data_IF_821106309785
#
_entry.id   IF_821106309785
#
_cell.length_a   1.000
_cell.length_b   1.000
_cell.length_c   1.000
_cell.angle_alpha   90.00
_cell.angle_beta   90.00
_cell.angle_gamma   90.00
#
_symmetry.space_group_name_H-M   'P 1'
#
loop_
_entity.id
_entity.type
_entity.pdbx_description
1 polymer ?
#
# COMPACT_ATOMS: atom_id res chain seq x y z
N UNK A 1 -26.37 23.54 9.97
CA UNK A 1 -26.51 21.70 9.35
C UNK A 1 -26.47 21.64 7.79
N UNK A 2 -26.11 22.54 7.10
CA UNK A 2 -26.69 22.87 5.66
C UNK A 2 -25.00 22.83 5.21
N UNK A 3 -24.09 22.85 5.45
CA UNK A 3 -22.71 22.91 5.07
C UNK A 3 -21.72 21.19 4.25
N UNK A 4 -22.79 20.71 4.71
CA UNK A 4 -22.39 19.28 4.42
C UNK A 4 -22.49 18.57 3.37
N UNK A 5 -23.77 18.78 2.38
CA UNK A 5 -24.18 19.04 0.99
C UNK A 5 -23.59 19.37 0.08
N UNK A 6 -22.97 20.88 0.17
CA UNK A 6 -22.59 21.44 -1.11
C UNK A 6 -20.72 20.58 -1.20
N UNK A 7 -20.28 20.04 -0.50
CA UNK A 7 -18.83 19.61 -0.65
C UNK A 7 -18.91 18.69 -1.31
N UNK A 8 -20.04 18.18 -1.29
CA UNK A 8 -20.13 16.51 -1.65
C UNK A 8 -20.26 16.04 -3.14
N UNK A 9 -20.97 17.74 -3.84
CA UNK A 9 -22.09 17.58 -5.49
C UNK A 9 -20.42 18.13 -6.57
N UNK A 10 -19.58 18.12 -6.07
CA UNK A 10 -18.35 19.24 -7.20
C UNK A 10 -17.44 18.59 -7.27
N UNK A 11 -17.18 16.97 -6.90
CA UNK A 11 -15.88 16.49 -7.00
C UNK A 11 -15.80 15.58 -7.39
N UNK A 12 -16.40 15.01 -9.07
CA UNK A 12 -16.20 14.03 -9.76
C UNK A 12 -14.52 13.30 -10.27
N UNK A 13 -13.46 13.88 -9.59
CA UNK A 13 -12.46 13.28 -9.28
C UNK A 13 -12.09 12.37 -9.31
N UNK A 14 -11.06 11.16 -9.98
CA UNK A 14 -11.09 10.07 -9.15
C UNK A 14 -10.12 10.21 -7.63
N UNK A 15 -10.63 10.05 -6.43
CA UNK A 15 -10.01 9.92 -5.33
C UNK A 15 -9.34 8.11 -5.18
N UNK A 16 -8.50 8.07 -5.17
CA UNK A 16 -7.59 6.81 -4.38
C UNK A 16 -8.44 6.72 -2.76
N UNK A 17 -8.26 5.07 -2.73
CA UNK A 17 -8.95 4.90 -1.84
C UNK A 17 -8.49 5.34 -0.25
N UNK A 18 -7.55 6.21 -0.09
CA UNK A 18 -6.80 6.73 0.95
C UNK A 18 -7.58 7.81 1.14
N UNK A 19 -8.33 8.47 0.34
CA UNK A 19 -8.82 9.61 0.64
C UNK A 19 -9.83 9.94 1.71
N UNK A 20 -10.87 8.95 1.27
CA UNK A 20 -12.18 8.56 1.82
C UNK A 20 -11.81 7.95 3.33
N UNK A 21 -11.13 6.89 3.50
CA UNK A 21 -10.15 6.05 4.40
C UNK A 21 -9.75 7.57 5.58
N UNK A 22 -8.79 8.41 4.95
CA UNK A 22 -8.24 8.91 5.75
C UNK A 22 -9.47 10.22 6.56
N UNK A 23 -10.15 11.15 5.35
CA UNK A 23 -11.29 11.92 5.81
C UNK A 23 -12.36 11.13 6.90
N UNK A 24 -12.70 9.60 6.65
CA UNK A 24 -13.39 9.14 8.14
C UNK A 24 -12.14 9.29 9.49
N UNK A 25 -11.20 8.69 9.05
CA UNK A 25 -10.22 8.12 10.12
C UNK A 25 -9.68 9.61 11.46
N UNK A 26 -9.89 10.92 10.59
CA UNK A 26 -9.59 12.51 11.06
C UNK A 26 -10.73 12.25 11.65
N UNK A 27 -12.06 12.55 10.97
CA UNK A 27 -12.77 13.07 11.87
C UNK A 27 -13.57 12.19 13.26
N UNK A 28 -13.04 10.93 12.57
CA UNK A 28 -13.09 9.75 14.28
C UNK A 28 -12.27 10.12 14.95
N UNK A 29 -11.10 10.37 14.54
CA UNK A 29 -9.98 10.72 15.91
C UNK A 29 -10.24 11.84 16.31
N UNK A 30 -10.60 13.21 15.71
CA UNK A 30 -11.14 13.91 16.32
C UNK A 30 -12.48 14.23 17.26
N UNK A 31 -13.16 13.70 16.88
CA UNK A 31 -14.72 13.38 17.50
C UNK A 31 -14.41 12.53 18.87
N UNK A 32 -13.68 11.68 18.58
CA UNK A 32 -13.45 10.58 20.15
C UNK A 32 -12.64 11.54 20.82
N UNK A 33 -11.56 12.04 20.66
CA UNK A 33 -11.02 13.12 21.56
C UNK A 33 -11.85 14.17 22.54
N UNK A 34 -12.30 14.57 21.67
CA UNK A 34 -13.40 15.64 22.00
C UNK A 34 -14.34 15.22 22.84
N UNK A 35 -14.90 14.51 22.61
CA UNK A 35 -16.56 13.61 23.87
C UNK A 35 -15.67 12.71 24.90
N UNK A 36 -14.27 12.46 24.59
CA UNK A 36 -13.49 11.42 25.64
C UNK A 36 -13.13 12.58 26.72
N UNK A 37 -12.87 13.81 26.15
CA UNK A 37 -12.26 14.80 27.31
C UNK A 37 -13.49 15.56 27.69
N UNK A 38 -14.45 15.60 27.14
CA UNK A 38 -15.92 15.79 27.84
C UNK A 38 -16.25 15.21 28.74
N UNK A 39 -16.28 13.94 28.31
CA UNK A 39 -16.74 12.88 29.39
C UNK A 39 -16.02 12.75 30.80
N UNK A 40 -14.50 12.36 30.54
CA UNK A 40 -13.67 13.19 31.79
C UNK A 40 -13.72 14.08 32.42
N UNK A 41 -13.83 15.25 31.96
CA UNK A 41 -14.71 16.20 32.94
C UNK A 41 -15.67 16.46 33.23
N UNK A 42 -16.91 15.94 33.07
CA UNK A 42 -18.51 15.67 33.15
C UNK A 42 -18.81 14.86 34.30
N UNK A 43 -18.18 13.67 34.37
CA UNK A 43 -17.85 12.71 35.29
C UNK A 43 -16.81 12.48 35.71
N UNK A 44 -16.33 13.54 36.59
CA UNK A 44 -15.28 13.45 37.04
C UNK A 44 -15.53 12.51 38.65
N UNK A 45 -16.62 11.93 38.89
CA UNK A 45 -16.39 11.18 40.60
C UNK A 45 -16.68 9.80 39.46
N UNK A 46 -16.55 9.34 38.12
CA UNK A 46 -16.12 8.34 37.73
C UNK A 46 -14.54 7.66 37.29
N UNK A 47 -14.64 6.28 37.47
CA UNK A 47 -12.82 6.26 37.51
C UNK A 47 -12.45 6.28 35.60
N UNK A 48 -11.20 6.21 35.34
CA UNK A 48 -11.04 6.19 34.21
C UNK A 48 -11.58 4.84 33.30
N UNK A 49 -11.08 3.83 34.32
CA UNK A 49 -12.01 2.69 33.41
C UNK A 49 -13.31 2.39 33.09
N UNK A 50 -14.30 3.28 34.13
CA UNK A 50 -15.61 3.14 33.82
C UNK A 50 -15.94 4.42 32.67
N UNK A 51 -15.35 5.60 32.67
CA UNK A 51 -15.59 6.55 31.55
C UNK A 51 -14.99 5.82 30.34
N UNK A 52 -14.04 5.01 29.91
CA UNK A 52 -13.44 4.43 28.97
C UNK A 52 -14.27 3.64 28.41
N UNK A 53 -15.05 2.50 29.19
CA UNK A 53 -15.75 1.55 28.68
C UNK A 53 -17.46 2.08 28.52
N UNK A 54 -17.45 3.45 28.93
CA UNK A 54 -19.27 4.09 28.70
C UNK A 54 -18.94 4.59 26.62
N UNK A 55 -17.50 5.37 26.77
CA UNK A 55 -17.34 5.82 25.94
C UNK A 55 -16.83 4.87 24.68
N UNK A 56 -16.46 3.30 25.15
CA UNK A 56 -16.70 2.42 23.61
C UNK A 56 -18.08 2.29 23.30
N UNK A 57 -19.02 2.30 24.72
CA UNK A 57 -20.27 1.82 24.46
C UNK A 57 -20.78 2.86 23.58
N UNK A 58 -20.51 3.88 23.73
CA UNK A 58 -21.28 5.04 22.89
C UNK A 58 -20.48 5.09 21.14
N UNK A 59 -19.23 5.05 21.17
CA UNK A 59 -17.99 4.75 19.34
C UNK A 59 -18.59 3.43 18.97
N UNK A 60 -19.07 2.44 19.61
CA UNK A 60 -19.25 1.04 18.91
C UNK A 60 -19.68 1.25 17.78
N UNK A 61 -20.89 1.52 17.25
CA UNK A 61 -21.72 2.03 16.35
C UNK A 61 -21.06 2.66 15.17
N UNK A 62 -19.94 3.55 15.41
CA UNK A 62 -19.13 4.24 14.30
C UNK A 62 -17.78 3.62 14.12
N UNK A 63 -17.55 2.84 15.47
CA UNK A 63 -16.59 1.55 14.59
C UNK A 63 -16.93 0.92 14.24
N UNK A 64 -17.71 0.42 14.24
CA UNK A 64 -18.77 -0.68 12.61
C UNK A 64 -18.63 -0.23 11.61
N UNK A 65 -19.28 0.81 11.76
CA UNK A 65 -19.04 2.08 10.49
C UNK A 65 -17.76 2.16 9.61
N UNK A 66 -16.85 2.52 10.28
CA UNK A 66 -15.82 2.57 10.02
C UNK A 66 -14.89 1.12 9.34
N UNK A 67 -15.04 0.04 9.64
CA UNK A 67 -14.58 -1.49 9.89
C UNK A 67 -15.70 -1.73 8.65
N UNK A 68 -16.93 -1.11 8.14
CA UNK A 68 -17.18 -1.86 6.86
C UNK A 68 -16.90 -1.07 6.07
N UNK A 69 -16.94 0.20 6.00
CA UNK A 69 -15.98 1.52 4.82
C UNK A 69 -14.61 0.61 4.53
N UNK A 70 -13.48 0.45 5.32
CA UNK A 70 -12.47 -0.25 5.47
C UNK A 70 -12.60 -1.19 4.69
N UNK A 71 -13.06 -2.30 4.82
CA UNK A 71 -13.41 -3.48 4.01
C UNK A 71 -13.79 -2.56 2.39
N UNK A 72 -14.83 -2.19 2.39
CA UNK A 72 -15.22 -2.01 1.18
C UNK A 72 -14.54 -1.59 0.12
N UNK A 73 -14.02 -0.09 0.86
CA UNK A 73 -12.78 0.34 -0.02
C UNK A 73 -11.26 -0.77 -0.90
N UNK A 74 -11.48 -1.67 0.36
CA UNK A 74 -10.07 -2.74 0.03
C UNK A 74 -10.29 -3.94 -0.55
N UNK A 75 -11.90 -4.18 -0.66
CA UNK A 75 -12.11 -5.27 -1.14
C UNK A 75 -12.12 -5.88 -2.75
N UNK A 76 -11.62 -5.22 -3.28
CA UNK A 76 -11.90 -5.09 -5.10
C UNK A 76 -10.19 -4.55 -5.68
N UNK A 77 -9.63 -3.79 -4.29
CA UNK A 77 -8.81 -2.86 -4.93
C UNK A 77 -7.35 -4.01 -5.20
N UNK A 78 -6.65 -3.58 -6.10
CA UNK A 78 -5.11 -4.16 -6.94
C UNK A 78 -4.26 -3.53 -6.20
N UNK A 79 -4.34 -2.08 -5.91
CA UNK A 79 -3.69 -1.04 -5.68
C UNK A 79 -2.97 -1.34 -3.96
N UNK A 80 -1.68 -1.50 -4.28
CA UNK A 80 -0.84 -2.13 -3.29
C UNK A 80 -0.36 -1.07 -2.31
N UNK A 81 0.19 0.15 -2.95
CA UNK A 81 0.76 1.48 -2.47
C UNK A 81 -0.69 2.32 -1.73
N UNK A 82 -1.84 2.04 -2.16
CA UNK A 82 -3.18 2.52 -1.93
C UNK A 82 -3.84 2.35 -0.34
N UNK A 83 -3.28 0.71 -0.53
CA UNK A 83 -3.55 0.06 0.68
C UNK A 83 -2.55 0.25 1.78
N UNK A 84 -1.16 0.63 1.25
CA UNK A 84 0.18 0.56 2.65
C UNK A 84 -0.57 2.19 3.07
N UNK A 85 -0.93 2.78 2.41
CA UNK A 85 -0.91 4.28 3.02
C UNK A 85 -2.06 4.43 3.55
N UNK A 86 -3.25 3.48 3.59
CA UNK A 86 -4.34 3.61 4.64
C UNK A 86 -3.46 2.67 6.11
N UNK A 87 -2.66 1.36 5.96
CA UNK A 87 -1.77 1.29 6.99
C UNK A 87 -0.63 2.62 7.80
N UNK A 88 -0.63 3.20 6.62
CA UNK A 88 0.44 4.29 7.71
C UNK A 88 -0.62 5.12 8.13
N UNK A 89 -1.61 5.87 7.79
CA UNK A 89 -2.73 6.78 8.19
C UNK A 89 -3.71 6.32 9.50
N UNK A 90 -3.61 4.60 9.48
CA UNK A 90 -3.80 4.09 10.80
C UNK A 90 -3.03 3.55 11.65
N UNK A 91 -1.91 3.78 11.53
CA UNK A 91 -0.67 4.01 12.47
C UNK A 91 -0.56 5.46 12.87
N UNK A 92 -0.52 6.39 12.54
CA UNK A 92 -0.57 7.78 12.58
C UNK A 92 -1.61 8.15 12.93
N UNK A 93 -3.09 7.57 12.92
CA UNK A 93 -4.36 7.56 14.15
C UNK A 93 -4.36 6.94 15.22
N UNK A 94 -3.54 5.74 15.84
CA UNK A 94 -3.36 5.11 16.72
C UNK A 94 -2.07 6.06 17.49
N UNK A 95 -0.97 6.84 16.71
CA UNK A 95 -0.14 7.70 17.60
C UNK A 95 -0.91 8.99 18.22
N UNK A 96 -1.82 9.35 17.50
CA UNK A 96 -2.20 10.76 17.72
C UNK A 96 -3.48 10.22 18.74
N UNK A 97 -4.31 9.39 18.87
CA UNK A 97 -4.77 8.46 19.77
C UNK A 97 -3.97 8.56 21.31
N UNK A 98 -2.95 7.85 21.22
CA UNK A 98 -1.66 7.30 22.27
C UNK A 98 -1.35 8.62 22.79
N UNK A 99 -1.29 9.97 21.74
CA UNK A 99 -0.20 11.26 21.72
C UNK A 99 -1.77 12.15 23.41
N UNK A 100 -3.28 12.13 22.97
CA UNK A 100 -4.05 12.54 23.47
C UNK A 100 -4.89 11.99 24.53
N UNK A 101 -3.57 10.79 24.67
CA UNK A 101 -4.39 9.43 26.08
C UNK A 101 -5.82 8.88 25.81
N UNK A 102 -5.73 8.96 24.93
CA UNK A 102 -7.14 8.91 24.41
C UNK A 102 -7.66 6.50 24.25
N UNK A 103 -7.61 6.00 24.85
CA UNK A 103 -7.59 4.49 24.97
C UNK A 103 -8.98 3.96 24.10
N UNK A 104 -9.58 4.62 23.40
CA UNK A 104 -10.99 4.37 23.64
C UNK A 104 -11.73 3.37 22.06
N UNK A 105 -10.33 3.88 21.34
CA UNK A 105 -10.42 2.92 20.08
C UNK A 105 -8.87 1.94 19.28
N UNK A 106 -8.44 1.20 20.77
CA UNK A 106 -7.43 0.75 20.56
C UNK A 106 -7.94 -0.75 19.74
N UNK A 107 -9.17 -0.72 19.79
CA UNK A 107 -9.56 -2.27 19.04
C UNK A 107 -10.16 -2.01 18.34
N UNK A 108 -10.50 -0.95 17.63
CA UNK A 108 -10.87 -0.16 16.39
C UNK A 108 -9.90 0.04 15.22
N UNK A 109 -8.91 0.55 15.56
CA UNK A 109 -7.23 0.72 15.28
C UNK A 109 -6.91 -0.78 14.85
N UNK A 110 -6.84 -1.69 15.90
CA UNK A 110 -6.78 -3.21 15.58
C UNK A 110 -7.24 -3.69 14.97
N UNK A 111 -8.61 -3.75 14.86
CA UNK A 111 -9.65 -4.11 13.65
C UNK A 111 -9.40 -3.91 12.25
N UNK A 112 -8.99 -2.77 12.49
CA UNK A 112 -8.87 -2.20 10.96
C UNK A 112 -7.22 -2.59 10.65
N UNK A 113 -6.14 -3.00 11.28
CA UNK A 113 -5.06 -3.30 10.91
C UNK A 113 -5.43 -4.77 10.20
N UNK A 114 -5.99 -5.49 10.97
CA UNK A 114 -6.77 -7.02 10.89
C UNK A 114 -6.78 -7.24 9.05
N UNK A 115 -7.72 -5.62 8.79
CA UNK A 115 -7.76 -5.98 7.37
C UNK A 115 -7.35 -5.59 6.25
N UNK A 116 -6.69 -4.32 7.04
CA UNK A 116 -5.31 -3.87 5.57
C UNK A 116 -3.94 -4.70 5.54
N UNK A 117 -3.86 -5.45 6.35
CA UNK A 117 -2.33 -6.12 6.26
C UNK A 117 -2.78 -7.13 5.70
N UNK A 118 -3.43 -8.48 6.09
CA UNK A 118 -3.86 -9.63 4.73
C UNK A 118 -4.57 -9.19 3.27
N UNK A 119 -4.60 -7.78 3.29
CA UNK A 119 -5.27 -6.77 1.87
C UNK A 119 -3.77 -7.15 1.13
N UNK A 120 -3.04 -6.19 1.53
CA UNK A 120 -1.55 -5.97 1.19
C UNK A 120 -0.99 -7.60 0.98
N UNK A 121 -0.88 -7.81 1.53
CA UNK A 121 -0.53 -9.37 1.43
C UNK A 121 -0.80 -10.23 0.15
N UNK A 122 -2.25 -10.25 0.23
CA UNK A 122 -2.60 -10.75 -1.04
C UNK A 122 -2.56 -9.45 -2.44
N UNK A 123 -2.53 -8.84 -2.40
CA UNK A 123 -1.74 -7.90 -3.38
C UNK A 123 -0.24 -8.59 -4.05
N UNK A 124 0.54 -8.27 -3.10
CA UNK A 124 1.75 -8.44 -3.25
C UNK A 124 1.91 -10.62 -3.92
N UNK A 125 1.12 -10.70 -3.66
CA UNK A 125 1.08 -12.89 -3.75
C UNK A 125 0.07 -12.39 -5.18
N UNK A 126 -0.46 -11.98 -5.52
CA UNK A 126 -1.00 -11.72 -7.19
C UNK A 126 -0.12 -11.04 -7.59
N UNK A 127 0.82 -10.15 -7.26
CA UNK A 127 1.92 -9.63 -7.94
C UNK A 127 2.90 -10.63 -8.68
N UNK A 128 3.40 -10.94 -7.92
CA UNK A 128 4.45 -12.73 -7.09
C UNK A 128 3.53 -13.50 -8.30
N UNK A 129 2.54 -14.12 -8.39
CA UNK A 129 1.99 -15.03 -9.30
C UNK A 129 2.15 -14.23 -10.70
N UNK A 130 1.75 -13.15 -11.39
CA UNK A 130 1.45 -12.94 -12.13
C UNK A 130 2.98 -12.56 -12.93
N UNK A 131 4.33 -12.26 -12.40
CA UNK A 131 5.53 -12.74 -12.73
C UNK A 131 5.68 -14.10 -12.75
N UNK A 132 5.18 -14.54 -12.38
CA UNK A 132 5.87 -16.01 -12.53
C UNK A 132 4.75 -16.63 -14.03
N UNK A 133 3.49 -16.12 -14.09
CA UNK A 133 3.27 -16.37 -15.13
C UNK A 133 3.33 -16.00 -16.70
N UNK A 134 4.20 -14.86 -16.37
CA UNK A 134 4.66 -14.04 -17.35
C UNK A 134 6.05 -14.59 -17.89
N UNK A 135 6.65 -15.66 -16.94
CA UNK A 135 7.94 -15.94 -17.10
C UNK A 135 7.76 -17.48 -17.08
N UNK A 136 6.41 -18.13 -17.07
CA UNK A 136 6.59 -19.39 -17.41
C UNK A 136 5.47 -19.29 -19.09
N UNK A 137 4.79 -18.25 -19.65
CA UNK A 137 4.40 -17.65 -20.97
C UNK A 137 5.32 -18.03 -21.87
N UNK A 138 7.13 -17.33 -21.58
CA UNK A 138 8.29 -17.06 -22.38
C UNK A 138 8.51 -18.04 -23.10
N UNK A 139 7.68 -19.31 -23.81
CA UNK A 139 7.79 -19.74 -24.67
C UNK A 139 7.84 -19.51 -25.81
N UNK A 140 8.05 -19.35 -26.87
CA UNK A 140 7.49 -18.85 -28.07
C UNK A 140 5.96 -17.93 -28.43
N UNK A 141 4.79 -17.89 -27.35
CA UNK A 141 3.85 -17.23 -27.77
C UNK A 141 3.58 -15.98 -26.79
N UNK A 142 4.86 -16.02 -26.08
CA UNK A 142 4.50 -14.90 -24.55
C UNK A 142 5.23 -13.63 -25.58
N UNK A 143 6.42 -13.84 -25.70
CA UNK A 143 6.86 -12.70 -26.58
C UNK A 143 6.23 -12.24 -27.99
N UNK A 144 5.29 -12.81 -28.67
CA UNK A 144 4.42 -12.14 -29.67
C UNK A 144 3.31 -11.46 -29.06
N UNK A 145 2.49 -11.80 -28.05
CA UNK A 145 1.38 -11.13 -27.35
C UNK A 145 2.08 -9.90 -26.72
N UNK A 146 3.36 -9.46 -25.89
CA UNK A 146 3.56 -8.38 -25.48
C UNK A 146 4.43 -7.49 -26.30
N UNK A 147 4.71 -7.82 -27.68
CA UNK A 147 5.32 -7.10 -28.99
C UNK A 147 4.52 -6.85 -29.76
N UNK A 148 3.30 -6.17 -29.55
CA UNK A 148 2.26 -5.47 -30.16
C UNK A 148 3.13 -4.25 -31.16
N UNK A 149 4.00 -4.55 -30.86
CA UNK A 149 5.21 -2.90 -31.71
C UNK A 149 5.98 -4.08 -32.57
N UNK A 150 5.79 -4.65 -33.55
CA UNK A 150 7.19 -4.72 -34.65
C UNK A 150 8.60 -5.38 -34.33
N UNK A 151 8.19 -6.67 -34.49
CA UNK A 151 9.38 -7.84 -35.84
C UNK A 151 10.95 -8.09 -34.54
N UNK A 152 11.25 -8.49 -35.27
CA UNK A 152 12.34 -9.85 -34.98
C UNK A 152 13.68 -8.55 -33.67
N UNK A 153 13.56 -7.39 -33.84
CA UNK A 153 14.54 -6.58 -33.28
C UNK A 153 14.40 -6.67 -31.89
N UNK A 154 13.30 -6.95 -31.06
CA UNK A 154 12.82 -6.48 -29.90
C UNK A 154 13.62 -8.09 -29.06
N UNK A 155 13.42 -8.89 -29.65
CA UNK A 155 13.97 -10.53 -29.00
C UNK A 155 15.83 -10.20 -28.98
N UNK A 156 16.44 -9.42 -30.07
CA UNK A 156 17.25 -8.68 -29.75
C UNK A 156 18.06 -7.70 -29.13
N UNK A 157 17.34 -7.08 -28.81
CA UNK A 157 17.38 -5.80 -27.87
C UNK A 157 18.43 -6.16 -26.69
N UNK A 158 19.09 -5.62 -26.00
CA UNK A 158 19.66 -5.51 -24.65
C UNK A 158 19.25 -4.41 -24.03
N UNK A 159 17.84 -3.37 -24.33
CA UNK A 159 17.48 -2.68 -23.34
C UNK A 159 16.17 -3.09 -22.35
N UNK A 160 15.96 -2.15 -21.40
CA UNK A 160 15.06 -2.70 -20.29
C UNK A 160 13.88 -3.66 -20.92
N UNK A 161 13.38 -4.64 -20.40
CA UNK A 161 12.39 -4.76 -20.49
C UNK A 161 11.32 -3.73 -19.70
N UNK A 162 10.14 -3.42 -20.04
CA UNK A 162 9.12 -2.51 -19.68
C UNK A 162 8.57 -2.53 -18.31
N UNK A 163 8.62 -3.96 -17.97
CA UNK A 163 8.08 -4.42 -16.81
C UNK A 163 9.28 -3.97 -15.36
N UNK A 164 10.52 -3.79 -15.95
CA UNK A 164 11.56 -3.16 -15.69
C UNK A 164 11.18 -2.18 -14.51
N UNK A 165 10.69 -1.01 -15.04
CA UNK A 165 10.25 0.40 -14.58
C UNK A 165 8.97 0.47 -13.56
N UNK A 166 8.12 -0.17 -14.12
CA UNK A 166 7.19 -0.59 -13.34
C UNK A 166 7.52 -1.20 -12.34
N UNK A 167 8.33 -2.60 -12.18
CA UNK A 167 8.85 -2.95 -11.02
C UNK A 167 9.79 -2.06 -10.24
N UNK A 168 10.36 -1.09 -10.28
CA UNK A 168 11.26 -0.20 -9.95
C UNK A 168 10.41 0.81 -9.28
N UNK A 169 9.40 1.16 -9.50
CA UNK A 169 8.29 2.25 -9.17
C UNK A 169 7.78 1.69 -8.36
N UNK A 170 7.30 0.85 -8.06
CA UNK A 170 6.31 -0.19 -7.14
C UNK A 170 7.65 -0.15 -5.92
N UNK A 171 8.64 -0.84 -6.25
CA UNK A 171 9.70 -1.43 -5.18
C UNK A 171 10.04 0.17 -4.35
N UNK A 172 10.25 1.45 -4.78
CA UNK A 172 10.59 2.94 -4.53
C UNK A 172 9.67 3.35 -3.90
N UNK A 173 8.19 3.24 -4.47
CA UNK A 173 7.04 3.73 -3.57
C UNK A 173 6.77 3.05 -2.13
N UNK A 174 6.61 1.23 -2.45
CA UNK A 174 6.77 1.03 -1.04
C UNK A 174 7.71 1.58 -0.18
N UNK A 175 9.26 1.06 -0.55
CA UNK A 175 10.55 1.40 0.39
C UNK A 175 10.56 2.94 1.42
N UNK A 176 9.71 3.73 0.11
CA UNK A 176 9.27 5.25 0.52
C UNK A 176 8.12 5.36 1.85
N UNK A 177 7.15 4.60 1.44
CA UNK A 177 6.15 4.24 2.72
C UNK A 177 6.63 3.95 4.14
N UNK A 178 8.15 2.97 3.74
CA UNK A 178 8.24 1.93 4.88
C UNK A 178 9.52 2.60 5.56
N UNK A 179 10.45 3.36 4.69
CA UNK A 179 11.50 3.80 5.53
C UNK A 179 10.51 4.95 6.71
N UNK A 180 9.72 5.27 7.18
CA UNK A 180 8.48 5.77 8.25
C UNK A 180 8.48 4.93 9.37
N UNK A 181 8.45 3.62 9.10
CA UNK A 181 7.95 2.71 10.27
C UNK A 181 9.23 2.33 10.59
N UNK A 182 9.05 1.31 11.37
CA UNK A 182 10.33 0.74 12.26
C UNK A 182 10.01 -0.62 11.25
N UNK A 183 11.42 -1.12 11.99
CA UNK A 183 11.98 -2.33 10.97
C UNK A 183 10.77 -3.65 11.16
N UNK A 184 10.02 -3.90 12.02
CA UNK A 184 9.12 -5.32 11.92
C UNK A 184 7.80 -5.47 10.94
N UNK A 185 8.00 -4.33 10.25
CA UNK A 185 6.78 -5.18 9.02
C UNK A 185 6.70 -5.78 8.02
N UNK A 186 5.67 -6.81 7.85
CA UNK A 186 5.23 -7.50 6.88
C UNK A 186 5.54 -7.53 5.78
N UNK A 187 5.88 -6.43 5.25
CA UNK A 187 6.39 -5.76 4.17
C UNK A 187 7.59 -6.19 3.29
N UNK A 188 8.91 -6.49 4.67
CA UNK A 188 9.81 -6.87 4.06
C UNK A 188 10.00 -7.93 3.62
N UNK A 189 9.33 -9.14 3.77
CA UNK A 189 9.13 -10.43 3.07
C UNK A 189 8.24 -10.78 1.67
N UNK A 190 7.44 -9.54 2.44
CA UNK A 190 7.11 -9.57 0.30
C UNK A 190 7.43 -8.70 -0.74
N UNK A 191 8.28 -7.81 -0.14
CA UNK A 191 9.48 -7.13 -0.62
C UNK A 191 10.44 -8.21 -1.76
N UNK A 192 11.25 -8.95 -0.32
CA UNK A 192 12.12 -9.71 -1.34
C UNK A 192 11.20 -11.17 -1.89
N UNK A 193 10.34 -11.85 -1.63
CA UNK A 193 9.48 -12.34 -2.51
C UNK A 193 9.55 -11.89 -3.99
N UNK A 194 8.94 -10.72 -3.91
CA UNK A 194 8.20 -10.10 -5.43
C UNK A 194 9.87 -10.30 -5.92
N UNK A 195 10.95 -9.54 -5.63
CA UNK A 195 12.30 -8.98 -5.80
C UNK A 195 12.70 -10.50 -6.40
N UNK A 196 12.74 -11.64 -5.60
CA UNK A 196 12.61 -12.72 -6.03
C UNK A 196 12.17 -13.38 -7.15
N UNK A 197 10.69 -13.37 -7.31
CA UNK A 197 10.24 -13.49 -8.59
C UNK A 197 10.74 -12.66 -9.78
N UNK A 198 10.93 -11.18 -9.40
CA UNK A 198 10.92 -10.51 -10.82
C UNK A 198 12.81 -11.26 -11.19
N UNK A 199 13.60 -11.12 -10.34
CA UNK A 199 15.43 -11.97 -10.51
C UNK A 199 15.04 -12.43 -11.41
N UNK A 200 14.38 -13.85 -10.88
CA UNK A 200 13.61 -15.60 -11.97
C UNK A 200 13.24 -15.09 -13.33
N UNK A 201 12.21 -13.94 -13.51
CA UNK A 201 11.67 -13.27 -14.54
C UNK A 201 12.94 -12.47 -15.52
N UNK A 202 13.71 -12.14 -14.94
CA UNK A 202 14.97 -11.28 -15.74
C UNK A 202 16.04 -12.51 -16.22
N UNK A 203 16.32 -13.30 -14.80
CA UNK A 203 17.36 -13.97 -15.55
C UNK A 203 16.47 -15.29 -16.88
N UNK A 204 15.23 -15.76 -16.86
CA UNK A 204 14.75 -16.33 -17.95
C UNK A 204 14.49 -15.44 -19.55
N UNK A 205 14.55 -14.26 -19.48
CA UNK A 205 14.40 -13.19 -20.23
C UNK A 205 15.30 -12.94 -20.97
N UNK A 206 16.44 -13.60 -20.19
CA UNK A 206 18.24 -12.73 -20.66
C UNK A 206 18.52 -14.12 -21.67
N UNK A 207 17.98 -15.26 -21.14
CA UNK A 207 18.35 -16.33 -21.95
C UNK A 207 17.92 -16.57 -23.50
N UNK A 208 16.50 -15.97 -23.60
CA UNK A 208 16.00 -16.08 -25.01
C UNK A 208 16.96 -15.48 -25.96
N UNK A 209 18.05 -14.31 -25.42
CA UNK A 209 18.77 -13.52 -27.00
C UNK A 209 20.28 -14.00 -26.91
N UNK A 210 20.19 -15.43 -26.46
CA UNK A 210 21.39 -16.57 -27.35
C UNK A 210 22.77 -15.92 -27.02
N UNK A 211 23.17 -14.95 -27.43
CA UNK A 211 24.69 -14.59 -26.64
C UNK A 211 25.30 -14.05 -25.44
N UNK A 212 26.61 -14.81 -24.12
CA UNK A 212 26.38 -14.29 -23.06
C UNK A 212 26.72 -12.72 -23.10
N UNK A 213 27.35 -12.12 -23.93
CA UNK A 213 27.74 -10.91 -23.83
C UNK A 213 26.65 -9.83 -24.09
N UNK A 214 25.63 -10.34 -24.31
CA UNK A 214 24.16 -9.94 -24.82
C UNK A 214 23.47 -9.78 -23.24
N UNK A 215 23.17 -11.07 -22.94
CA UNK A 215 22.82 -11.50 -21.48
C UNK A 215 23.21 -10.43 -20.38
N UNK A 216 24.81 -10.10 -20.50
CA UNK A 216 25.11 -9.59 -19.24
C UNK A 216 24.81 -8.03 -19.29
N UNK A 217 24.87 -7.17 -20.63
CA UNK A 217 23.75 -6.24 -20.95
C UNK A 217 22.87 -6.28 -20.32
N UNK A 218 21.93 -6.86 -20.95
CA UNK A 218 20.85 -6.95 -20.35
C UNK A 218 20.23 -6.81 -19.16
N UNK A 219 21.03 -7.97 -18.52
CA UNK A 219 20.71 -7.70 -17.10
C UNK A 219 21.15 -6.59 -16.09
N UNK A 220 22.60 -5.54 -16.91
CA UNK A 220 23.14 -4.45 -16.48
C UNK A 220 22.20 -3.76 -16.76
N UNK A 221 21.79 -3.62 -17.62
CA UNK A 221 20.77 -2.29 -18.42
C UNK A 221 19.48 -2.59 -17.02
N UNK A 222 19.30 -4.12 -17.39
CA UNK A 222 17.69 -4.18 -16.22
C UNK A 222 17.93 -3.37 -14.83
N UNK A 223 18.92 -3.94 -14.19
CA UNK A 223 19.74 -3.40 -13.08
C UNK A 223 20.04 -1.91 -12.44
N UNK A 224 20.53 -1.49 -13.62
CA UNK A 224 20.83 -0.39 -13.85
C UNK A 224 19.63 0.70 -13.52
N UNK A 225 18.19 0.45 -14.18
CA UNK A 225 17.26 1.49 -14.12
C UNK A 225 16.44 1.00 -12.67
N UNK A 226 16.37 -0.06 -12.30
CA UNK A 226 16.28 0.00 -11.13
C UNK A 226 16.67 0.50 -10.39
N UNK A 227 18.46 0.72 -9.76
CA UNK A 227 18.95 1.44 -8.84
C UNK A 227 18.22 2.60 -9.28
N UNK A 228 18.72 3.02 -10.71
CA UNK A 228 18.36 4.81 -10.97
C UNK A 228 17.27 5.15 -10.45
N UNK A 229 15.83 4.56 -10.55
CA UNK A 229 14.39 4.58 -9.78
C UNK A 229 14.34 5.37 -8.56
N UNK A 230 15.27 3.61 -7.88
CA UNK A 230 14.95 4.28 -6.24
C UNK A 230 16.01 4.99 -5.96
N UNK A 231 17.38 5.36 -6.69
CA UNK A 231 18.01 6.31 -6.23
C UNK A 231 17.58 7.94 -6.23
N UNK A 232 16.93 8.30 -7.43
CA UNK A 232 16.80 9.38 -8.02
C UNK A 232 15.29 9.75 -7.01
N UNK A 233 14.95 8.76 -6.47
CA UNK A 233 13.62 8.95 -5.63
C UNK A 233 13.59 9.04 -3.82
N UNK A 234 14.68 8.76 -3.79
CA UNK A 234 15.74 9.15 -2.39
C UNK A 234 16.47 9.87 -2.46
N UNK A 235 16.63 10.76 -3.13
CA UNK A 235 17.64 11.98 -3.19
C UNK A 235 16.87 13.54 -3.29
N UNK A 236 15.64 13.16 -4.12
CA UNK A 236 14.50 14.02 -4.30
C UNK A 236 14.06 14.80 -3.11
N UNK A 237 14.19 14.22 -1.49
CA UNK A 237 13.75 15.06 -0.48
C UNK A 237 15.15 15.44 0.63
N UNK A 238 16.11 15.70 -0.02
CA UNK A 238 16.74 16.48 0.88
C UNK A 238 16.71 18.33 0.89
#
# INVERSE_FOLDING_TARGET
MAMSSYLAEEDTSYHGLEVPFRNFNLALVDNISAEYSFMTEMFSTLTFHQISRKAVEIFEPVFGLGQRLTKELIENTTDSLGVLICVRLNQQAAFELQRRKVPVADSYINGVNMQLWPRFQKIMDIHCESLKRVGSQTGRSAVSALSLAGGDDLNRSSAPHFLTQRFGQLMHGILTLSSEAGDDEPVSNSLSRLSAEFDALLAKLSRIGGDAKRRERFLFNNYSLILTIISVGLLGRS
#
